data_IF_806332818360
#
_entry.id   IF_806332818360
#
_cell.length_a   1.000
_cell.length_b   1.000
_cell.length_c   1.000
_cell.angle_alpha   90.00
_cell.angle_beta   90.00
_cell.angle_gamma   90.00
#
_symmetry.space_group_name_H-M   'P 1'
#
loop_
_entity.id
_entity.type
_entity.pdbx_description
1 polymer ?
#
# COMPACT_ATOMS: atom_id res chain seq x y z
N UNK A 1 -5.43 6.21 18.61
CA UNK A 1 -5.46 5.70 17.23
C UNK A 1 -6.00 4.59 17.30
N UNK A 2 -6.32 3.97 16.33
CA UNK A 2 -7.84 2.89 16.30
C UNK A 2 -6.67 2.03 15.03
N UNK A 3 -7.30 0.73 15.26
CA UNK A 3 -6.72 -0.48 14.12
C UNK A 3 -8.02 -0.75 13.75
N UNK A 4 -7.88 -1.61 11.95
CA UNK A 4 -9.39 -2.09 11.63
C UNK A 4 -8.82 -2.66 10.77
N UNK A 5 -9.18 -4.46 10.88
CA UNK A 5 -8.56 -5.02 10.00
C UNK A 5 -9.89 -4.75 8.62
N UNK A 6 -8.96 -5.22 7.24
CA UNK A 6 -10.22 -5.13 6.31
C UNK A 6 -10.64 -6.47 5.75
N UNK A 7 -11.49 -6.32 4.85
CA UNK A 7 -11.88 -7.67 4.60
C UNK A 7 -10.98 -8.82 4.01
N UNK A 8 -9.26 -8.37 3.79
CA UNK A 8 -8.52 -9.06 4.34
C UNK A 8 -7.93 -8.73 5.43
N UNK A 9 -7.66 -9.69 6.47
CA UNK A 9 -7.61 -9.58 7.76
C UNK A 9 -6.44 -8.72 7.78
N UNK A 10 -5.19 -8.86 6.95
CA UNK A 10 -4.04 -9.14 7.17
C UNK A 10 -3.70 -7.37 6.73
N UNK A 11 -4.37 -6.63 6.07
CA UNK A 11 -3.93 -5.53 5.76
C UNK A 11 -5.23 -4.50 6.37
N UNK A 12 -4.35 -3.65 7.49
CA UNK A 12 -4.80 -2.89 8.39
C UNK A 12 -5.16 -1.44 7.77
N UNK A 13 -6.63 -0.99 8.53
CA UNK A 13 -6.51 0.17 8.12
C UNK A 13 -6.52 1.12 9.69
N UNK A 14 -5.25 2.12 9.53
CA UNK A 14 -5.04 2.84 11.04
C UNK A 14 -5.65 4.36 11.24
N UNK A 15 -6.57 5.07 11.91
CA UNK A 15 -7.00 5.95 12.44
C UNK A 15 -6.27 6.75 13.36
N UNK A 16 -5.28 7.38 13.28
CA UNK A 16 -4.74 8.29 14.34
C UNK A 16 -6.00 9.88 14.77
N UNK A 17 -5.88 9.26 16.05
CA UNK A 17 -6.69 10.31 16.73
C UNK A 17 -5.88 12.31 16.72
N UNK A 18 -6.47 12.71 15.71
CA UNK A 18 -6.42 14.35 15.27
C UNK A 18 -6.61 14.91 16.93
N UNK A 19 -5.82 15.94 17.44
CA UNK A 19 -6.23 17.13 18.42
C UNK A 19 -6.53 18.40 17.56
N UNK A 20 -7.31 18.89 17.34
CA UNK A 20 -7.41 20.61 16.96
C UNK A 20 -7.66 21.52 17.72
N UNK A 21 -7.30 22.81 17.61
CA UNK A 21 -7.83 23.92 18.26
C UNK A 21 -7.64 24.95 17.24
N UNK A 22 -7.78 26.52 17.55
CA UNK A 22 -7.73 27.58 16.80
C UNK A 22 -6.58 28.17 16.43
N UNK A 23 -5.53 27.53 16.98
CA UNK A 23 -3.83 27.12 16.08
C UNK A 23 -3.83 26.36 15.21
N UNK A 24 -4.28 24.66 14.43
CA UNK A 24 -3.96 23.87 14.17
C UNK A 24 -4.42 22.98 14.80
N UNK A 25 -3.62 21.84 14.19
CA UNK A 25 -4.17 20.50 15.09
C UNK A 25 -2.19 20.16 15.08
N UNK A 26 -2.83 19.13 15.83
CA UNK A 26 -1.64 18.04 16.86
C UNK A 26 -1.97 16.71 16.08
N UNK A 27 -1.49 15.81 15.44
CA UNK A 27 -1.53 14.31 15.58
C UNK A 27 -0.55 13.36 15.73
N UNK A 28 -0.45 12.60 16.25
CA UNK A 28 0.65 11.43 16.48
C UNK A 28 -0.01 10.13 16.16
N UNK A 29 0.94 10.46 13.98
CA UNK A 29 0.69 9.52 12.93
C UNK A 29 1.17 7.99 13.16
N UNK A 30 2.53 7.65 14.10
CA UNK A 30 3.19 6.33 14.03
C UNK A 30 3.34 5.96 15.46
N UNK A 31 3.44 4.95 16.18
CA UNK A 31 3.49 4.53 17.24
C UNK A 31 3.76 3.24 17.23
N UNK A 32 4.67 2.48 17.00
CA UNK A 32 5.45 1.50 16.89
C UNK A 32 5.11 0.48 18.04
N UNK A 33 5.04 0.45 19.81
CA UNK A 33 4.84 -0.33 20.18
C UNK A 33 2.79 -0.58 20.36
N UNK A 34 2.08 0.35 19.76
CA UNK A 34 1.21 0.24 19.71
C UNK A 34 0.53 -0.59 18.67
N UNK A 35 1.27 -0.81 17.36
CA UNK A 35 1.19 -1.31 16.20
C UNK A 35 1.48 -2.36 16.15
N UNK A 36 2.82 -3.11 16.86
CA UNK A 36 2.80 -4.18 17.20
C UNK A 36 1.87 -5.03 18.55
N UNK A 37 1.86 -4.81 19.17
CA UNK A 37 0.19 -5.07 20.53
C UNK A 37 -0.33 -5.32 19.35
N UNK A 38 -0.97 -4.58 18.53
CA UNK A 38 -1.89 -5.17 17.67
C UNK A 38 -2.34 -6.22 16.72
N UNK A 39 -1.18 -6.02 15.82
CA UNK A 39 -0.26 -7.15 15.15
C UNK A 39 -0.13 -8.80 15.67
N UNK A 40 0.67 -8.43 16.64
CA UNK A 40 0.94 -9.61 17.79
C UNK A 40 2.36 -9.82 17.10
N UNK A 41 3.41 -9.33 16.24
CA UNK A 41 4.54 -9.46 15.73
C UNK A 41 5.35 -8.23 15.71
N UNK A 42 6.56 -8.12 15.23
CA UNK A 42 7.50 -7.00 15.30
C UNK A 42 7.61 -6.57 13.84
N UNK A 43 7.63 -5.30 13.14
CA UNK A 43 7.89 -4.97 12.28
C UNK A 43 8.68 -3.60 12.33
N UNK A 44 10.12 -3.49 11.88
CA UNK A 44 11.42 -2.31 12.24
C UNK A 44 10.96 -1.73 10.77
N UNK A 45 10.73 -0.67 11.05
CA UNK A 45 10.60 0.32 9.83
C UNK A 45 11.63 1.08 9.97
N UNK A 46 12.55 0.90 8.51
CA UNK A 46 13.95 1.57 8.33
C UNK A 46 14.20 2.82 7.30
N UNK A 47 13.07 3.10 6.71
CA UNK A 47 13.05 4.04 5.41
C UNK A 47 11.99 4.46 5.11
N UNK A 48 11.77 5.75 5.31
CA UNK A 48 11.07 6.72 5.09
C UNK A 48 11.19 7.30 3.26
N UNK A 49 9.74 7.31 2.53
CA UNK A 49 9.82 7.51 1.22
C UNK A 49 8.72 8.96 1.01
N UNK A 50 8.82 9.71 -0.27
CA UNK A 50 7.90 10.72 -0.17
C UNK A 50 7.70 10.84 -1.80
N UNK A 51 6.49 11.27 -2.32
CA UNK A 51 6.36 11.48 -3.53
C UNK A 51 5.23 12.49 -3.60
N UNK A 52 5.55 13.35 -4.73
CA UNK A 52 4.62 14.06 -4.85
C UNK A 52 3.67 14.46 -6.36
N UNK A 53 2.64 14.13 -6.73
CA UNK A 53 2.12 13.37 -8.17
C UNK A 53 0.70 14.59 -8.51
N UNK A 54 0.60 15.12 -9.82
CA UNK A 54 -0.51 15.22 -10.12
C UNK A 54 -1.73 14.15 -10.12
N UNK A 55 -2.78 14.88 -10.55
CA UNK A 55 -4.24 13.61 -10.40
C UNK A 55 -3.96 12.64 -11.92
N UNK A 56 -4.42 11.47 -11.84
CA UNK A 56 -4.41 10.38 -12.59
C UNK A 56 -3.14 9.57 -12.50
N UNK A 57 -2.20 9.92 -12.06
CA UNK A 57 -1.20 9.05 -12.16
C UNK A 57 -1.19 7.92 -10.82
N UNK A 58 -0.75 6.98 -11.45
CA UNK A 58 -1.18 5.55 -10.95
C UNK A 58 0.39 5.42 -10.72
N UNK A 59 0.87 4.42 -9.71
CA UNK A 59 1.90 4.05 -9.26
C UNK A 59 1.67 2.03 -8.68
N UNK A 60 2.37 1.25 -9.26
CA UNK A 60 1.83 0.35 -8.99
C UNK A 60 1.70 -0.79 -10.36
N UNK A 61 0.92 -2.16 -9.81
CA UNK A 61 1.06 -2.48 -8.15
C UNK A 61 2.61 -3.42 -8.35
N UNK A 62 2.97 -3.03 -7.00
CA UNK A 62 4.83 -2.85 -6.75
C UNK A 62 5.10 -3.73 -5.90
N UNK A 63 5.89 -4.49 -5.26
CA UNK A 63 6.56 -5.33 -4.65
C UNK A 63 7.62 -5.53 -4.44
N UNK A 64 8.40 -6.35 -3.43
CA UNK A 64 9.70 -6.89 -3.30
C UNK A 64 9.43 -8.29 -2.86
N UNK A 65 10.22 -9.13 -3.57
CA UNK A 65 10.49 -10.32 -3.49
C UNK A 65 11.39 -10.50 -1.88
N UNK A 66 11.55 -11.59 -1.09
CA UNK A 66 12.35 -12.32 -0.36
C UNK A 66 14.03 -12.24 -0.90
N UNK A 67 15.34 -11.57 -0.05
CA UNK A 67 15.39 -11.83 1.07
C UNK A 67 14.51 -9.91 1.17
N UNK A 68 14.29 -9.26 0.28
CA UNK A 68 14.08 -7.71 0.59
C UNK A 68 12.62 -7.05 0.63
N UNK A 69 11.63 -8.39 0.80
CA UNK A 69 10.40 -8.21 0.81
C UNK A 69 10.11 -6.98 1.73
N UNK A 70 8.74 -6.01 1.39
CA UNK A 70 8.72 -4.85 2.68
C UNK A 70 6.84 -5.56 2.80
N UNK A 71 7.10 -4.71 3.83
CA UNK A 71 5.51 -3.94 4.49
C UNK A 71 5.63 -2.64 4.48
N UNK A 72 4.16 -1.93 4.35
CA UNK A 72 4.36 -0.54 3.99
C UNK A 72 3.76 0.17 4.69
N UNK A 73 3.74 1.21 5.40
CA UNK A 73 2.76 1.94 6.10
C UNK A 73 2.36 3.10 5.37
N UNK A 74 1.42 3.12 4.87
CA UNK A 74 1.23 4.75 3.60
C UNK A 74 0.44 5.53 4.58
N UNK A 75 0.48 6.70 3.83
CA UNK A 75 -0.05 7.77 3.98
C UNK A 75 -0.34 9.16 3.45
N UNK A 76 -1.62 9.75 3.39
CA UNK A 76 -1.56 10.87 2.06
C UNK A 76 -1.22 12.32 3.34
N UNK A 77 -0.65 13.07 3.23
CA UNK A 77 -0.25 14.26 3.64
C UNK A 77 -0.65 15.66 3.05
N UNK A 78 -0.78 15.51 1.84
CA UNK A 78 -1.96 16.29 1.17
C UNK A 78 -2.52 15.98 0.11
N UNK A 79 -3.54 16.17 -0.11
CA UNK A 79 -4.36 15.53 -1.34
C UNK A 79 -5.63 14.29 -0.89
N UNK A 80 -5.75 13.65 -2.25
CA UNK A 80 -6.18 12.14 -1.84
C UNK A 80 -5.80 11.19 -2.97
N UNK A 81 -5.63 9.99 -2.47
CA UNK A 81 -5.63 8.62 -3.37
C UNK A 81 -6.59 7.24 -3.12
N UNK A 82 -7.08 6.67 -4.12
CA UNK A 82 -7.02 5.69 -3.90
C UNK A 82 -6.15 4.24 -3.32
N UNK A 83 -5.85 3.81 -2.34
CA UNK A 83 -4.67 3.19 -2.26
C UNK A 83 -5.30 1.22 -2.25
N UNK A 84 -4.34 0.76 -2.96
CA UNK A 84 -4.90 -0.59 -3.15
C UNK A 84 -3.69 -1.57 -2.89
N UNK A 85 -4.27 -2.93 -2.24
CA UNK A 85 -3.75 -3.97 -1.41
C UNK A 85 -3.99 -5.22 -2.55
N UNK A 86 -3.51 -5.99 -3.30
CA UNK A 86 -3.79 -7.09 -4.31
C UNK A 86 -2.86 -8.32 -2.92
N UNK A 87 -3.78 -9.36 -2.78
CA UNK A 87 -3.21 -10.62 -1.82
C UNK A 87 -2.66 -11.47 -3.11
N UNK A 88 -1.19 -11.84 -3.20
CA UNK A 88 -0.51 -12.09 -3.65
C UNK A 88 0.22 -13.09 -3.37
N UNK A 89 -0.04 -13.76 -2.27
CA UNK A 89 0.21 -15.06 -1.73
C UNK A 89 -0.72 -16.17 -2.12
N UNK A 90 0.16 -17.01 -2.91
CA UNK A 90 -0.21 -18.68 -3.54
C UNK A 90 -0.99 -19.30 -2.67
N UNK A 91 -2.00 -20.09 -2.45
CA UNK A 91 -2.87 -20.95 -1.38
C UNK A 91 -3.37 -20.27 -0.43
N UNK A 92 -3.57 -19.14 -0.63
CA UNK A 92 -4.20 -18.09 0.76
C UNK A 92 -5.51 -17.76 -0.08
N UNK A 93 -6.31 -18.00 1.25
CA UNK A 93 -8.15 -18.09 1.02
C UNK A 93 -8.64 -16.52 -0.06
N UNK A 94 -7.83 -15.58 -0.11
CA UNK A 94 -8.15 -14.34 -0.41
C UNK A 94 -6.75 -14.37 -1.74
N UNK A 95 -6.13 -15.33 -2.47
CA UNK A 95 -5.14 -15.05 -3.67
C UNK A 95 -6.17 -14.64 -4.55
N UNK A 96 -5.36 -12.93 -4.96
CA UNK A 96 -6.26 -12.19 -5.91
C UNK A 96 -7.53 -11.42 -5.55
N UNK A 97 -7.30 -11.65 -4.28
CA UNK A 97 -8.10 -10.55 -3.89
C UNK A 97 -7.62 -9.05 -3.73
N UNK A 98 -8.73 -8.23 -3.78
CA UNK A 98 -7.71 -6.98 -3.20
C UNK A 98 -8.97 -6.34 -2.13
N UNK A 99 -8.14 -5.21 -1.65
CA UNK A 99 -8.81 -4.19 -0.90
C UNK A 99 -8.63 -3.01 -1.44
N UNK A 100 -9.11 -1.97 -1.08
CA UNK A 100 -9.44 -0.69 -2.19
C UNK A 100 -9.69 0.66 -0.82
N UNK A 101 -8.70 1.56 -0.37
CA UNK A 101 -9.22 2.47 0.67
C UNK A 101 -8.89 3.95 0.16
N UNK A 102 -9.73 4.99 0.32
CA UNK A 102 -9.52 6.24 0.19
C UNK A 102 -8.60 6.59 1.29
N UNK A 103 -7.72 7.26 1.03
CA UNK A 103 -6.27 7.96 1.70
C UNK A 103 -6.56 9.28 1.38
N UNK A 104 -6.72 10.15 2.41
CA UNK A 104 -6.42 12.04 2.47
C UNK A 104 -5.55 12.71 3.78
N UNK A 105 -5.61 13.47 3.17
CA UNK A 105 -5.64 14.59 3.70
C UNK A 105 -5.96 15.12 4.86
N UNK A 106 -7.59 14.94 4.81
CA UNK A 106 -8.61 15.06 5.18
C UNK A 106 -8.96 14.22 6.65
N UNK A 107 -8.84 12.68 5.51
CA UNK A 107 -9.14 12.13 6.93
C UNK A 107 -8.17 11.24 7.51
N UNK A 108 -6.51 10.99 7.40
CA UNK A 108 -5.87 11.39 8.66
C UNK A 108 -5.42 9.62 8.21
N UNK A 109 -6.45 9.01 7.40
CA UNK A 109 -6.29 7.63 7.34
C UNK A 109 -5.29 6.67 6.59
N UNK A 110 -4.82 6.10 7.63
CA UNK A 110 -3.16 5.31 7.07
C UNK A 110 -3.50 3.45 6.97
N UNK A 111 -2.90 3.03 5.49
CA UNK A 111 -3.01 2.04 5.59
C UNK A 111 -1.62 0.67 5.35
N UNK A 112 -1.65 -0.32 6.69
CA UNK A 112 -0.61 -1.24 6.83
C UNK A 112 -0.65 -2.44 5.39
N UNK A 113 0.44 -2.40 4.87
CA UNK A 113 0.06 -3.54 3.23
C UNK A 113 1.23 -4.75 3.95
N UNK A 114 1.17 -5.47 4.48
CA UNK A 114 2.30 -6.47 4.84
C UNK A 114 3.07 -7.06 3.86
N UNK A 115 3.84 -7.87 4.17
CA UNK A 115 4.71 -8.19 3.19
C UNK A 115 3.92 -9.85 2.44
N UNK A 116 3.88 -10.28 0.84
CA UNK A 116 3.41 -10.71 0.51
C UNK A 116 1.73 -9.99 -0.23
N UNK A 117 1.77 -8.90 -0.32
CA UNK A 117 0.95 -8.32 -1.00
C UNK A 117 1.35 -7.34 -2.27
N UNK A 118 0.96 -7.06 -3.34
CA UNK A 118 1.17 -5.81 -4.12
C UNK A 118 0.56 -5.00 -4.14
N UNK A 119 1.34 -3.76 -3.95
CA UNK A 119 0.97 -2.37 -3.69
C UNK A 119 0.69 -1.28 -4.54
N UNK A 120 -0.47 -0.60 -4.90
CA UNK A 120 -0.34 0.62 -5.80
C UNK A 120 -1.60 1.74 -5.44
N UNK A 121 -1.41 2.86 -5.91
CA UNK A 121 -2.26 3.65 -5.62
C UNK A 121 -2.51 4.60 -7.16
N UNK A 122 -3.62 5.60 -6.86
CA UNK A 122 -4.29 6.69 -8.34
C UNK A 122 -4.22 7.63 -7.15
N UNK A 123 -3.84 8.13 -7.70
CA UNK A 123 -3.81 9.90 -7.34
C UNK A 123 -4.69 10.53 -7.90
N UNK A 124 -6.13 10.90 -6.99
CA UNK A 124 -7.09 11.52 -7.17
C UNK A 124 -7.16 13.22 -7.26
N UNK A 125 -6.38 13.80 -6.76
CA UNK A 125 -6.21 15.18 -6.97
C UNK A 125 -4.82 15.70 -6.92
N UNK A 126 -5.03 16.81 -7.58
CA UNK A 126 -3.32 17.46 -8.10
C UNK A 126 -2.86 17.77 -6.99
N UNK A 127 -1.06 17.96 -7.43
CA UNK A 127 -0.48 18.23 -6.08
C UNK A 127 -0.67 17.25 -4.59
N UNK A 128 -1.34 16.04 -4.58
CA UNK A 128 -1.02 15.05 -3.89
C UNK A 128 0.28 14.69 -3.22
N UNK A 129 0.24 14.69 -2.16
CA UNK A 129 1.88 14.01 -1.76
C UNK A 129 1.36 13.01 -0.59
N UNK A 130 1.93 11.84 -1.19
CA UNK A 130 2.02 10.53 -0.69
C UNK A 130 3.01 10.18 0.44
N UNK A 131 3.31 9.90 1.51
CA UNK A 131 4.25 9.28 2.09
C UNK A 131 4.29 7.55 2.44
N UNK A 132 5.19 7.02 2.75
CA UNK A 132 5.05 5.74 3.39
C UNK A 132 6.59 5.28 4.00
N UNK A 133 6.14 4.15 5.10
CA UNK A 133 7.45 3.49 5.39
C UNK A 133 7.45 2.35 5.17
N UNK A 134 8.50 2.12 4.96
CA UNK A 134 8.97 0.39 4.37
C UNK A 134 10.11 -0.29 5.44
N UNK A 135 9.95 -1.72 5.57
CA UNK A 135 10.59 -2.32 7.00
C UNK A 135 12.05 -3.36 6.35
N UNK A 136 12.37 -2.83 4.93
CA UNK A 136 13.10 -3.25 4.28
C UNK A 136 13.47 -2.36 3.08
N UNK A 137 14.90 -2.29 2.96
CA UNK A 137 15.53 -1.28 1.99
C UNK A 137 14.95 -1.79 0.04
N UNK A 138 15.20 -0.60 -0.40
CA UNK A 138 14.64 -0.87 -1.93
C UNK A 138 15.96 -1.36 -2.72
N UNK A 139 15.53 -3.04 -3.15
CA UNK A 139 16.43 -3.75 -4.13
C UNK A 139 15.52 -3.43 -5.41
N UNK A 140 16.44 -3.37 -6.45
CA UNK A 140 16.09 -3.38 -7.99
C UNK A 140 16.14 -4.93 -8.19
N UNK A 141 17.14 -5.81 -7.57
CA UNK A 141 17.08 -7.44 -8.10
C UNK A 141 16.10 -7.54 -7.47
N UNK A 142 15.11 -7.42 -6.42
CA UNK A 142 13.88 -8.04 -6.04
C UNK A 142 12.92 -7.53 -6.34
N UNK A 143 12.46 -6.22 -6.59
CA UNK A 143 11.24 -5.12 -7.57
C UNK A 143 10.78 -5.83 -8.56
N UNK A 144 9.57 -6.10 -8.26
CA UNK A 144 8.54 -7.35 -8.93
C UNK A 144 7.19 -5.82 -9.19
N UNK A 145 6.00 -6.40 -10.21
CA UNK A 145 5.06 -5.34 -10.21
C UNK A 145 3.93 -6.60 -10.73
N UNK A 146 2.67 -6.81 -10.88
CA UNK A 146 1.49 -7.06 -11.75
C UNK A 146 1.37 -5.57 -12.56
N UNK A 147 0.29 -6.34 -13.23
CA UNK A 147 -0.73 -5.17 -14.42
C UNK A 147 -1.45 -4.33 -13.53
N UNK A 148 -1.36 -3.71 -13.32
CA UNK A 148 -2.59 -2.36 -12.98
C UNK A 148 -3.85 -3.03 -13.31
N UNK A 149 -4.40 -2.99 -14.72
CA UNK A 149 -5.47 -3.32 -15.22
C UNK A 149 -5.50 -5.38 -15.89
N UNK A 150 -5.01 -6.18 -14.68
CA UNK A 150 -5.60 -7.21 -14.94
C UNK A 150 -6.97 -7.82 -15.00
N UNK A 151 -7.68 -8.23 -15.88
CA UNK A 151 -8.68 -8.33 -15.88
C UNK A 151 -9.22 -9.61 -14.70
N UNK A 152 -8.53 -10.48 -14.71
CA UNK A 152 -8.57 -10.92 -13.30
C UNK A 152 -9.07 -10.91 -11.95
N UNK A 153 -7.79 -9.79 -11.67
CA UNK A 153 -8.53 -8.86 -10.47
C UNK A 153 -9.37 -7.32 -10.79
N UNK A 154 -9.62 -6.96 -11.60
CA UNK A 154 -10.92 -6.67 -12.35
C UNK A 154 -11.17 -5.06 -10.69
N UNK A 155 -9.83 -4.29 -10.80
CA UNK A 155 -9.44 -3.36 -9.97
C UNK A 155 -10.26 -1.80 -10.46
N UNK A 156 -11.56 -1.27 -9.64
CA UNK A 156 -12.10 -0.14 -10.12
C UNK A 156 -10.95 0.78 -9.67
N UNK A 157 -10.19 1.78 -10.21
CA UNK A 157 -9.71 2.48 -10.26
C UNK A 157 -10.06 4.09 -9.89
N UNK A 158 -11.79 3.93 -9.84
CA UNK A 158 -12.24 5.55 -9.44
C UNK A 158 -11.86 6.74 -11.05
N UNK A 159 -11.07 6.05 -11.84
CA UNK A 159 -10.95 7.06 -12.91
C UNK A 159 -10.74 5.97 -14.31
N UNK A 160 -11.23 6.76 -15.02
CA UNK A 160 -11.24 6.58 -16.68
C UNK A 160 -9.68 5.83 -17.51
N UNK A 161 -9.48 4.97 -18.11
CA UNK A 161 -8.21 4.85 -18.55
C UNK A 161 -7.11 5.45 -18.97
N UNK A 162 -8.24 6.51 -19.84
CA UNK A 162 -7.39 7.30 -20.53
C UNK A 162 -7.19 8.72 -19.60
N UNK A 163 -7.42 8.49 -18.37
CA UNK A 163 -7.06 9.65 -17.34
C UNK A 163 -6.06 9.00 -16.68
N UNK A 164 -5.69 7.63 -16.63
CA UNK A 164 -4.19 7.12 -15.92
C UNK A 164 -2.95 7.92 -16.57
N UNK A 165 -2.03 8.06 -15.71
CA UNK A 165 -0.68 8.50 -16.35
C UNK A 165 0.37 7.42 -15.37
N UNK A 166 0.78 6.95 -16.21
CA UNK A 166 1.70 5.41 -16.17
C UNK A 166 3.10 5.74 -16.25
N UNK A 167 4.36 5.00 -15.17
CA UNK A 167 5.44 4.67 -15.70
C UNK A 167 5.86 3.88 -16.69
N UNK A 168 7.10 3.81 -17.27
CA UNK A 168 6.80 3.03 -18.50
C UNK A 168 7.09 1.57 -17.70
N UNK A 169 7.36 1.72 -16.94
CA UNK A 169 7.48 0.27 -16.28
C UNK A 169 6.13 -0.39 -15.73
N UNK A 170 4.91 0.84 -15.48
CA UNK A 170 3.96 0.06 -14.85
C UNK A 170 3.05 -0.47 -16.33
N UNK A 171 3.54 0.19 -17.58
CA UNK A 171 2.67 -0.23 -18.73
C UNK A 171 3.17 -1.65 -19.05
N UNK A 172 4.20 -2.77 -18.53
CA UNK A 172 4.84 -3.28 -18.63
C UNK A 172 4.87 -4.74 -17.85
N UNK A 173 4.12 -4.62 -16.92
CA UNK A 173 3.60 -5.60 -15.79
C UNK A 173 3.25 -6.52 -16.03
N UNK A 174 3.43 -7.98 -15.90
CA UNK A 174 3.05 -9.24 -16.27
C UNK A 174 1.54 -9.07 -15.24
N UNK A 175 0.85 -10.08 -15.96
CA UNK A 175 -1.02 -10.57 -15.27
C UNK A 175 -0.32 -11.30 -13.95
N UNK A 176 -1.36 -11.20 -13.49
CA UNK A 176 -1.02 -12.10 -11.84
C UNK A 176 -0.90 -13.80 -12.28
N UNK A 177 -1.45 -14.28 -13.28
CA UNK A 177 -0.98 -15.28 -13.81
C UNK A 177 -0.29 -15.85 -14.96
N UNK A 178 0.66 -14.65 -14.85
CA UNK A 178 1.67 -14.71 -16.14
C UNK A 178 3.32 -14.89 -15.13
N UNK A 179 3.29 -14.64 -14.09
CA UNK A 179 4.37 -14.75 -13.27
C UNK A 179 4.56 -15.86 -12.40
N UNK A 180 5.46 -16.19 -11.83
CA UNK A 180 5.68 -16.79 -10.77
C UNK A 180 6.09 -16.53 -9.83
N UNK A 181 7.03 -15.04 -9.65
CA UNK A 181 7.46 -14.20 -8.96
C UNK A 181 6.36 -14.13 -7.93
N UNK A 182 6.22 -14.59 -6.82
CA UNK A 182 4.69 -15.03 -5.79
C UNK A 182 5.44 -15.23 -4.51
N UNK A 183 4.30 -15.22 -3.41
CA UNK A 183 4.78 -15.45 -2.09
C UNK A 183 3.77 -17.00 -1.94
N UNK A 184 4.36 -17.51 -0.62
CA UNK A 184 3.41 -18.62 -0.36
C UNK A 184 2.76 -18.42 1.32
N UNK A 185 1.43 -18.29 1.24
CA UNK A 185 0.24 -18.48 2.13
C UNK A 185 1.14 -19.77 3.13
N UNK A 186 0.95 -18.73 4.56
CA UNK A 186 1.75 -19.39 5.98
C UNK A 186 3.18 -19.68 5.90
N UNK A 187 4.10 -19.20 4.57
CA UNK A 187 5.25 -19.03 5.53
C UNK A 187 5.20 -17.28 5.99
N UNK A 188 6.31 -17.38 7.16
CA UNK A 188 6.54 -16.38 7.92
C UNK A 188 7.82 -15.65 7.23
N UNK A 189 7.52 -14.10 6.37
CA UNK A 189 8.72 -13.45 5.64
C UNK A 189 9.05 -12.57 6.61
N UNK A 190 8.70 -11.96 7.94
CA UNK A 190 9.44 -12.06 9.02
C UNK A 190 10.72 -12.18 9.63
N UNK A 191 10.81 -14.01 9.68
CA UNK A 191 12.17 -14.32 10.42
C UNK A 191 13.86 -14.08 9.71
#
# INVERSE_FOLDING_TARGET
>A
MTFTRTAIPDVVIIEPKVHGDSRGYFVETFRQDKLEEFLGYKINFCQDNESKSSKGVLRGLHYQLPPHAQTKLVRVIQGRVLDVAVDIRRNSPTFGKYVAVLLSAENKKQLLVPRGFAHGFVVLEDDTIFAYKVDNYYSPECDRGIAFNDPALNIDWMLKTEELKLSAKDTKQPKLNETNDLFEFGVDYYA
#
